data_IF_718853446934
#
_entry.id   IF_718853446934
#
_cell.length_a   1.000
_cell.length_b   1.000
_cell.length_c   1.000
_cell.angle_alpha   90.00
_cell.angle_beta   90.00
_cell.angle_gamma   90.00
#
_symmetry.space_group_name_H-M   'P 1'
#
loop_
_entity.id
_entity.type
_entity.pdbx_description
1 polymer ?
#
# COMPACT_ATOMS: atom_id res chain seq x y z
N UNK A 1 13.70 7.39 -7.33
CA UNK A 1 12.32 6.86 -7.39
C UNK A 1 11.93 5.32 -8.36
N UNK A 2 12.89 5.21 -9.47
CA UNK A 2 12.70 3.68 -10.43
C UNK A 2 13.74 2.83 -9.58
N UNK A 3 14.86 2.56 -8.86
CA UNK A 3 15.34 1.88 -8.45
C UNK A 3 14.87 1.42 -7.41
N UNK A 4 13.75 2.12 -6.34
CA UNK A 4 13.21 1.81 -5.35
C UNK A 4 12.06 0.75 -5.80
N UNK A 5 11.42 1.60 -7.37
CA UNK A 5 10.20 0.81 -7.98
C UNK A 5 10.16 -0.45 -8.32
N UNK A 6 11.77 -1.21 -8.83
CA UNK A 6 12.33 -2.16 -9.33
C UNK A 6 12.83 -3.30 -8.13
N UNK A 7 12.92 -2.62 -6.85
CA UNK A 7 13.12 -3.80 -5.52
C UNK A 7 11.64 -3.97 -4.86
N UNK A 8 10.91 -3.14 -4.74
CA UNK A 8 9.63 -3.13 -4.43
C UNK A 8 9.12 -4.08 -4.97
N UNK A 9 9.19 -4.51 -6.17
CA UNK A 9 8.53 -5.29 -7.06
C UNK A 9 9.14 -6.61 -7.68
N UNK A 10 10.28 -6.45 -7.07
CA UNK A 10 11.60 -7.86 -6.60
C UNK A 10 11.03 -8.50 -5.88
N UNK A 11 10.82 -7.71 -4.35
CA UNK A 11 10.37 -8.32 -3.27
C UNK A 11 9.07 -8.71 -3.46
N UNK A 12 7.62 -8.14 -4.36
CA UNK A 12 6.89 -8.41 -4.14
C UNK A 12 6.46 -9.88 -5.14
N UNK A 13 7.16 -10.00 -5.76
CA UNK A 13 7.65 -11.35 -7.30
C UNK A 13 7.98 -12.67 -6.69
N UNK A 14 9.12 -11.88 -5.49
CA UNK A 14 9.62 -13.06 -4.77
C UNK A 14 8.74 -13.53 -3.36
N UNK A 15 7.89 -12.81 -2.79
CA UNK A 15 6.99 -13.24 -1.91
C UNK A 15 6.04 -13.79 -2.46
N UNK A 16 5.26 -13.79 -3.97
CA UNK A 16 4.39 -14.52 -4.36
C UNK A 16 4.70 -16.01 -4.64
N UNK A 17 6.34 -15.61 -5.46
CA UNK A 17 6.74 -17.36 -5.50
C UNK A 17 6.67 -18.34 -4.41
N UNK A 18 7.06 -17.62 -3.05
CA UNK A 18 7.45 -18.15 -2.13
C UNK A 18 5.82 -18.54 -1.66
N UNK A 19 4.71 -18.28 -1.95
CA UNK A 19 3.14 -18.93 -1.45
C UNK A 19 2.59 -19.99 -2.22
N UNK A 20 3.06 -20.21 -3.42
CA UNK A 20 3.19 -21.32 -4.49
C UNK A 20 2.88 -22.32 -3.95
N UNK A 21 1.55 -22.95 -3.92
CA UNK A 21 1.44 -24.81 -3.48
C UNK A 21 2.17 -25.36 -4.23
N UNK A 22 1.91 -26.74 -3.27
CA UNK A 22 2.80 -27.80 -4.14
C UNK A 22 2.13 -28.19 -5.91
N UNK A 23 0.93 -27.70 -6.26
CA UNK A 23 0.57 -27.78 -8.02
C UNK A 23 1.54 -26.26 -8.58
N UNK A 24 2.04 -25.65 -7.43
CA UNK A 24 2.75 -24.72 -8.40
C UNK A 24 1.32 -22.95 -8.62
N UNK A 25 0.41 -22.83 -8.11
CA UNK A 25 -0.29 -21.97 -7.89
C UNK A 25 -0.63 -21.77 -6.73
N UNK A 26 -1.58 -20.60 -6.75
CA UNK A 26 -1.56 -19.66 -5.22
C UNK A 26 -2.73 -18.44 -5.75
N UNK A 27 -3.84 -18.38 -5.45
CA UNK A 27 -4.89 -17.86 -5.07
C UNK A 27 -4.49 -16.35 -3.90
N UNK A 28 -5.14 -15.01 -4.64
CA UNK A 28 -4.19 -14.03 -3.77
C UNK A 28 -5.42 -12.93 -4.37
N UNK A 29 -5.77 -12.20 -3.38
CA UNK A 29 -6.12 -10.84 -3.14
C UNK A 29 -5.54 -9.96 -3.49
N UNK A 30 -5.30 -9.51 -4.90
CA UNK A 30 -4.56 -8.31 -5.67
C UNK A 30 -4.15 -7.40 -4.97
N UNK A 31 -5.61 -6.96 -4.45
CA UNK A 31 -6.12 -4.98 -4.08
C UNK A 31 -5.22 -5.04 -2.69
N UNK A 32 -4.89 -5.68 -1.88
CA UNK A 32 -3.88 -5.40 -0.65
C UNK A 32 -2.31 -5.65 -0.65
N UNK A 33 -2.00 -6.31 -2.05
CA UNK A 33 -0.99 -6.70 -1.91
C UNK A 33 -0.46 -5.28 -3.14
N UNK A 34 -1.17 -4.83 -3.93
CA UNK A 34 -0.50 -3.42 -4.94
C UNK A 34 -0.80 -2.06 -3.46
N UNK A 35 -1.70 -2.29 -3.15
CA UNK A 35 -1.75 -0.99 -1.71
C UNK A 35 -0.10 -1.76 -1.53
N UNK A 36 0.26 -2.26 -0.81
CA UNK A 36 1.61 -2.16 -0.48
C UNK A 36 2.62 -2.24 -0.81
N UNK A 37 2.50 -2.78 -1.96
CA UNK A 37 3.24 -2.13 -3.30
C UNK A 37 3.94 -0.60 -3.36
N UNK A 38 2.12 -0.09 -3.70
CA UNK A 38 2.66 1.35 -3.66
C UNK A 38 3.33 1.91 -2.26
N UNK A 39 2.97 1.64 -1.24
CA UNK A 39 3.30 2.18 0.30
C UNK A 39 4.88 1.75 0.25
N UNK A 40 5.71 0.50 -0.21
CA UNK A 40 6.83 0.14 -0.30
C UNK A 40 7.91 1.40 -1.44
N UNK A 41 7.10 1.55 -2.53
CA UNK A 41 7.48 2.45 -3.85
C UNK A 41 8.01 4.07 -2.57
N UNK A 42 6.33 4.24 -2.39
CA UNK A 42 6.44 5.93 -1.88
C UNK A 42 7.34 6.01 -0.27
N UNK A 43 7.49 4.81 0.58
CA UNK A 43 7.97 4.54 1.97
C UNK A 43 9.51 4.64 1.51
N UNK A 44 10.26 3.93 0.30
CA UNK A 44 11.43 4.11 0.22
C UNK A 44 12.47 4.97 -0.64
N UNK A 45 11.32 5.77 -1.54
CA UNK A 45 11.18 7.17 -2.35
C UNK A 45 11.73 8.28 -1.69
N UNK A 46 10.32 8.05 -0.67
CA UNK A 46 10.19 9.91 -0.40
C UNK A 46 11.03 9.80 1.54
N UNK A 47 11.15 8.40 2.11
CA UNK A 47 11.86 8.48 3.37
C UNK A 47 12.89 7.53 3.68
N UNK A 48 13.24 6.79 2.46
CA UNK A 48 14.23 5.87 2.30
C UNK A 48 14.15 4.82 3.74
N UNK A 49 12.80 4.41 3.98
CA UNK A 49 12.10 3.71 5.21
C UNK A 49 11.50 2.20 4.27
N UNK A 50 10.73 1.61 4.37
CA UNK A 50 10.53 0.17 3.37
C UNK A 50 8.39 0.42 4.42
N UNK A 51 7.72 -0.06 3.94
CA UNK A 51 6.39 -0.41 3.83
C UNK A 51 5.53 -0.37 5.04
N UNK A 52 6.46 -1.48 5.76
CA UNK A 52 6.19 -2.14 7.62
C UNK A 52 6.44 -0.87 8.23
N UNK A 53 7.69 -0.42 7.92
CA UNK A 53 8.04 1.20 9.08
C UNK A 53 7.32 2.08 8.72
N UNK A 54 6.46 2.00 7.79
CA UNK A 54 5.32 3.61 7.70
C UNK A 54 4.18 2.64 7.71
N UNK A 55 3.72 1.63 8.26
CA UNK A 55 2.47 1.14 7.85
C UNK A 55 1.36 1.58 8.63
N UNK A 56 1.54 1.72 9.61
CA UNK A 56 0.56 2.84 10.89
C UNK A 56 0.28 3.94 10.06
N UNK A 57 0.90 4.38 9.43
CA UNK A 57 0.88 6.19 8.94
C UNK A 57 -0.05 5.98 7.67
N UNK A 58 0.23 4.61 7.01
CA UNK A 58 -1.01 4.43 5.45
C UNK A 58 -2.46 4.33 6.45
N UNK A 59 -2.52 3.60 7.54
CA UNK A 59 -3.37 2.45 7.68
C UNK A 59 -4.04 4.08 8.37
N UNK A 60 -3.43 5.16 9.26
CA UNK A 60 -4.36 6.45 9.34
C UNK A 60 -4.75 6.87 8.43
N UNK A 61 -3.99 7.36 7.24
CA UNK A 61 -4.36 7.62 6.41
C UNK A 61 -5.50 7.17 5.34
N UNK A 62 -6.01 6.13 5.22
CA UNK A 62 -7.46 5.23 4.75
C UNK A 62 -7.64 5.18 6.00
N UNK A 63 -7.97 5.22 7.19
CA UNK A 63 -8.97 5.89 8.13
C UNK A 63 -9.94 7.56 8.34
N UNK A 64 -8.65 8.33 7.61
CA UNK A 64 -8.96 9.62 7.65
C UNK A 64 -9.66 9.62 6.18
N UNK A 65 -8.98 9.12 4.81
CA UNK A 65 -10.40 9.07 3.86
C UNK A 65 -11.38 9.03 3.81
N UNK A 66 -11.81 7.93 4.50
CA UNK A 66 -13.40 7.27 4.89
C UNK A 66 -14.14 8.39 5.86
N UNK A 67 -13.36 8.60 6.92
CA UNK A 67 -14.22 9.47 7.31
C UNK A 67 -14.63 11.29 6.86
N UNK A 68 -13.39 11.83 5.82
CA UNK A 68 -13.39 13.04 5.27
C UNK A 68 -15.05 12.42 4.09
N UNK A 69 -14.52 11.54 3.32
CA UNK A 69 -15.44 11.32 2.27
C UNK A 69 -17.15 11.31 3.01
N UNK A 70 -16.90 10.89 4.42
CA UNK A 70 -18.28 11.08 5.13
C UNK A 70 -18.68 12.67 5.37
N UNK A 71 -17.86 13.46 5.83
CA UNK A 71 -18.08 14.42 6.14
C UNK A 71 -18.31 15.85 4.60
N UNK A 72 -17.50 15.21 3.82
CA UNK A 72 -17.56 15.55 2.40
C UNK A 72 -19.58 15.80 2.59
N UNK A 73 -19.97 14.71 2.13
CA UNK A 73 -21.54 14.51 2.12
C UNK A 73 -22.49 15.64 2.42
N UNK A 74 -21.81 15.75 3.93
CA UNK A 74 -22.70 16.78 4.75
C UNK A 74 -22.22 18.28 4.57
N UNK A 75 -21.22 18.52 4.00
CA UNK A 75 -20.58 19.90 3.95
C UNK A 75 -20.16 20.59 4.93
N UNK A 76 -18.56 20.55 5.03
CA UNK A 76 -17.75 21.43 6.13
C UNK A 76 -18.21 22.55 6.55
N UNK A 77 -18.55 22.74 7.27
CA UNK A 77 -19.25 24.64 7.41
C UNK A 77 -17.74 25.47 7.39
N UNK A 78 -17.75 26.09 6.45
CA UNK A 78 -16.84 27.28 6.28
C UNK A 78 -15.28 26.73 5.76
N UNK A 79 -15.33 25.48 5.21
CA UNK A 79 -14.44 25.06 4.32
C UNK A 79 -15.23 24.95 2.60
N UNK A 80 -16.31 24.84 2.54
CA UNK A 80 -16.74 25.45 1.04
C UNK A 80 -17.30 27.15 0.95
#
# INVERSE_FOLDING_TARGET
MLPALSTSCEELVNRWTRSLGSDGTYELDVFPEFQRLTGDVISRTAFGSNYLEGARVFQLQSEQVERIAGAWKIGIPGYL
#
